data_IF_150700862771
#
_entry.id   IF_150700862771
#
_cell.length_a   1.000
_cell.length_b   1.000
_cell.length_c   1.000
_cell.angle_alpha   90.00
_cell.angle_beta   90.00
_cell.angle_gamma   90.00
#
_symmetry.space_group_name_H-M   'P 1'
#
loop_
_entity.id
_entity.type
_entity.pdbx_description
1 polymer ?
#
# COMPACT_ATOMS: atom_id res chain seq x y z
N UNK A 1 -11.31 1.32 -3.96
CA UNK A 1 -11.45 -0.50 -3.73
C UNK A 1 -11.25 -0.75 -2.60
N UNK A 2 -12.06 -1.32 -1.83
CA UNK A 2 -11.72 -1.77 -0.27
C UNK A 2 -10.66 -2.84 -0.40
N UNK A 3 -9.86 -3.15 -1.45
CA UNK A 3 -8.63 -4.08 -1.35
C UNK A 3 -7.84 -3.15 -0.90
N UNK A 4 -7.50 -2.00 -1.66
CA UNK A 4 -6.17 -1.18 -1.86
C UNK A 4 -6.03 -1.21 -0.05
N UNK A 5 -6.74 -0.80 0.44
CA UNK A 5 -7.04 -0.03 2.02
C UNK A 5 -6.21 -0.97 2.88
N UNK A 6 -7.23 -2.50 2.39
CA UNK A 6 -6.25 -3.70 3.24
C UNK A 6 -4.78 -3.86 3.45
N UNK A 7 -4.51 -3.84 2.05
CA UNK A 7 -2.60 -3.88 1.25
C UNK A 7 -2.00 -2.38 2.18
N UNK A 8 -2.65 -1.40 2.54
CA UNK A 8 -2.12 0.05 2.85
C UNK A 8 -1.77 -0.68 4.85
N UNK A 9 -3.21 -0.92 4.86
CA UNK A 9 -3.23 -2.00 6.27
C UNK A 9 -2.05 -2.83 6.40
N UNK A 10 -1.90 -4.07 6.08
CA UNK A 10 -1.31 -5.02 6.01
C UNK A 10 0.22 -4.33 5.72
N UNK A 11 0.74 -3.32 4.72
CA UNK A 11 1.83 -2.56 4.78
C UNK A 11 2.81 -2.02 6.33
N UNK A 12 1.41 -1.26 6.49
CA UNK A 12 1.65 -0.40 7.77
C UNK A 12 1.79 -1.01 9.15
N UNK A 13 0.90 -2.65 9.33
CA UNK A 13 1.35 -3.64 10.26
C UNK A 13 3.17 -4.39 9.90
N UNK A 14 3.06 -4.39 8.49
CA UNK A 14 4.59 -5.01 8.31
C UNK A 14 4.43 -6.61 8.03
N UNK A 15 3.17 -6.87 7.92
CA UNK A 15 2.52 -8.12 6.88
C UNK A 15 2.84 -8.56 5.97
N UNK A 16 2.63 -7.61 5.06
CA UNK A 16 3.17 -7.33 4.01
C UNK A 16 3.95 -5.94 3.18
N UNK A 17 4.64 -6.22 1.98
CA UNK A 17 5.50 -4.88 1.63
C UNK A 17 4.89 -4.74 0.20
N UNK A 18 5.36 -3.80 -0.25
CA UNK A 18 4.80 -2.85 -1.01
C UNK A 18 4.32 -3.97 -2.81
N UNK A 19 5.99 -4.37 -2.61
CA UNK A 19 6.06 -5.02 -4.03
C UNK A 19 5.51 -6.62 -3.75
N UNK A 20 4.45 -6.96 -2.70
CA UNK A 20 3.66 -8.37 -2.81
C UNK A 20 2.23 -7.62 -3.07
N UNK A 21 1.86 -6.17 -3.44
CA UNK A 21 0.80 -5.82 -3.61
C UNK A 21 0.47 -6.24 -5.56
N UNK A 22 -0.60 -6.49 -5.59
CA UNK A 22 -1.12 -6.84 -7.27
C UNK A 22 -0.81 -6.07 -7.91
N UNK A 23 0.35 -5.70 -8.90
CA UNK A 23 0.00 -4.28 -10.00
C UNK A 23 -0.84 -3.48 -10.23
N UNK A 24 -2.39 -4.05 -10.37
CA UNK A 24 -3.41 -3.51 -10.45
C UNK A 24 -3.63 -2.47 -9.61
N UNK A 25 -3.75 -3.05 -8.37
CA UNK A 25 -3.62 -2.32 -7.03
C UNK A 25 -2.54 -1.28 -6.61
N UNK A 26 -1.28 -1.45 -6.73
CA UNK A 26 -0.26 -1.02 -6.78
C UNK A 26 -0.31 0.58 -6.66
N UNK A 27 -0.55 1.46 -7.78
CA UNK A 27 -0.83 2.60 -8.02
C UNK A 27 -1.65 3.31 -7.14
N UNK A 28 -3.37 2.30 -6.98
CA UNK A 28 -4.12 3.44 -5.67
C UNK A 28 -3.52 3.04 -4.37
N UNK A 29 -2.68 1.54 -4.35
CA UNK A 29 -2.32 1.75 -2.82
C UNK A 29 -0.55 2.68 -2.30
N UNK A 30 -0.03 2.91 -3.26
CA UNK A 30 0.78 4.09 -3.22
C UNK A 30 0.46 5.20 -3.33
N UNK A 31 -0.63 5.67 -4.16
CA UNK A 31 -1.69 6.96 -3.40
C UNK A 31 -2.19 7.05 -2.32
N UNK A 32 -2.70 5.73 -1.50
CA UNK A 32 -3.05 6.19 -0.38
C UNK A 32 -1.65 5.91 0.95
N UNK A 33 -0.22 5.68 0.59
CA UNK A 33 0.41 5.75 1.26
C UNK A 33 1.22 7.07 1.71
N UNK A 34 1.10 7.74 0.02
CA UNK A 34 1.62 8.78 0.22
C UNK A 34 0.75 9.48 0.57
N UNK A 35 -0.83 9.97 0.64
CA UNK A 35 -2.18 10.71 1.07
C UNK A 35 -1.29 10.26 2.97
N UNK A 36 -1.19 9.31 3.26
CA UNK A 36 -1.18 8.93 4.76
C UNK A 36 0.48 9.19 5.07
N UNK A 37 1.35 9.91 4.67
CA UNK A 37 2.73 10.01 4.61
C UNK A 37 3.59 9.13 4.93
N UNK A 38 3.14 7.60 4.41
CA UNK A 38 4.26 6.62 4.58
C UNK A 38 4.95 6.22 2.91
N UNK A 39 5.37 7.22 2.03
CA UNK A 39 6.11 7.37 0.52
C UNK A 39 7.05 6.65 0.93
N UNK A 40 7.81 6.08 1.93
CA UNK A 40 8.98 5.09 1.90
C UNK A 40 8.17 3.80 2.08
N UNK A 41 7.64 3.18 2.47
CA UNK A 41 6.84 2.14 2.50
C UNK A 41 6.39 1.91 1.24
N UNK A 42 6.15 2.96 0.29
CA UNK A 42 5.78 2.23 -1.55
C UNK A 42 6.97 1.78 -2.16
N UNK A 43 8.35 1.94 -1.68
CA UNK A 43 9.73 1.29 -2.58
C UNK A 43 9.16 -0.03 -2.82
#
# INVERSE_FOLDING_TARGET
MAIATIYVYLILDGDKTYPQVPTKIQPEVKRQLTVLGYEDLAK
#
